data_IF_664617067957
#
_entry.id   IF_664617067957
#
_cell.length_a   1.000
_cell.length_b   1.000
_cell.length_c   1.000
_cell.angle_alpha   90.00
_cell.angle_beta   90.00
_cell.angle_gamma   90.00
#
_symmetry.space_group_name_H-M   'P 1'
#
loop_
_entity.id
_entity.type
_entity.pdbx_description
1 polymer ?
#
# COMPACT_ATOMS: atom_id res chain seq x y z
N UNK A 1 -19.81 -7.04 -6.71
CA UNK A 1 -19.80 -6.05 -8.30
C UNK A 1 -18.09 -5.50 -8.87
N UNK A 2 -18.20 -6.06 -9.66
CA UNK A 2 -16.45 -5.39 -10.78
C UNK A 2 -16.32 -3.96 -10.38
N UNK A 3 -15.18 -3.63 -9.64
CA UNK A 3 -15.16 -1.94 -9.51
C UNK A 3 -13.91 -1.82 -10.48
N UNK A 4 -14.20 -0.54 -11.10
CA UNK A 4 -13.04 0.29 -11.60
C UNK A 4 -12.16 0.47 -11.02
N UNK A 5 -10.92 -0.16 -10.82
CA UNK A 5 -9.47 -0.24 -10.50
C UNK A 5 -8.99 1.57 -9.75
N UNK A 6 -9.61 2.37 -11.35
CA UNK A 6 -9.22 3.49 -11.17
C UNK A 6 -10.19 4.78 -10.47
N UNK A 7 -11.26 4.64 -10.35
CA UNK A 7 -12.48 5.14 -10.02
C UNK A 7 -13.31 5.08 -8.68
N UNK A 8 -13.03 3.26 -8.73
CA UNK A 8 -14.01 2.78 -7.98
C UNK A 8 -15.25 2.77 -8.18
N UNK A 9 -16.17 2.95 -8.81
CA UNK A 9 -16.91 3.22 -9.82
C UNK A 9 -17.60 1.06 -9.75
N UNK A 10 -18.66 0.73 -9.15
CA UNK A 10 -18.95 -0.44 -9.64
C UNK A 10 -19.69 -0.72 -10.52
N UNK A 11 -19.39 -2.22 -10.79
CA UNK A 11 -20.47 -2.72 -12.09
C UNK A 11 -21.97 -3.71 -11.58
N UNK A 12 -23.43 -3.70 -12.30
CA UNK A 12 -23.95 -4.70 -11.20
C UNK A 12 -23.77 -6.30 -10.67
N UNK A 13 -22.90 -6.77 -11.62
CA UNK A 13 -22.33 -8.51 -11.32
C UNK A 13 -20.88 -8.37 -10.97
N UNK A 14 -20.77 -9.28 -10.73
CA UNK A 14 -19.06 -10.20 -10.37
C UNK A 14 -18.71 -10.74 -11.36
N UNK A 15 -17.40 -10.42 -12.37
CA UNK A 15 -16.78 -10.57 -13.08
C UNK A 15 -17.06 -10.43 -14.83
N UNK A 16 -17.79 -8.64 -14.01
CA UNK A 16 -18.23 -7.82 -15.64
C UNK A 16 -17.49 -7.08 -16.16
N UNK A 17 -16.48 -7.68 -16.98
CA UNK A 17 -15.32 -7.18 -17.77
C UNK A 17 -15.55 -6.54 -18.74
N UNK A 18 -16.90 -6.77 -19.24
CA UNK A 18 -17.34 -6.23 -20.80
C UNK A 18 -17.90 -4.64 -20.15
N UNK A 19 -18.99 -4.51 -19.17
CA UNK A 19 -19.35 -3.43 -18.39
C UNK A 19 -18.18 -2.55 -18.01
N UNK A 20 -16.93 -2.99 -17.30
CA UNK A 20 -15.73 -2.31 -16.89
C UNK A 20 -15.30 -1.99 -18.14
N UNK A 21 -14.89 -2.75 -19.20
CA UNK A 21 -14.35 -2.26 -20.67
C UNK A 21 -15.28 -1.54 -20.89
N UNK A 22 -16.35 -0.77 -21.08
CA UNK A 22 -17.41 -0.13 -21.64
C UNK A 22 -17.30 1.32 -21.27
N UNK A 23 -16.94 1.44 -19.48
CA UNK A 23 -16.73 2.17 -19.06
C UNK A 23 -15.09 3.01 -19.27
N UNK A 24 -14.16 2.15 -19.44
CA UNK A 24 -12.78 2.37 -19.54
C UNK A 24 -12.77 3.23 -21.35
N UNK A 25 -13.56 2.76 -22.14
CA UNK A 25 -13.24 3.27 -23.18
C UNK A 25 -14.33 4.65 -23.11
N UNK A 26 -15.32 4.61 -22.62
CA UNK A 26 -15.88 5.82 -22.40
C UNK A 26 -15.37 6.88 -21.76
N UNK A 27 -14.67 6.54 -20.82
CA UNK A 27 -13.97 7.99 -19.90
C UNK A 27 -12.34 7.92 -20.62
N UNK A 28 -11.70 6.91 -21.21
CA UNK A 28 -10.48 7.44 -22.56
C UNK A 28 -11.10 8.16 -23.08
N UNK A 29 -12.52 7.58 -24.13
CA UNK A 29 -12.75 8.63 -25.12
C UNK A 29 -13.16 10.22 -24.70
N UNK A 30 -13.43 10.10 -23.28
CA UNK A 30 -13.34 11.72 -23.01
C UNK A 30 -12.05 12.61 -22.14
N UNK A 31 -11.24 11.80 -22.20
CA UNK A 31 -10.01 11.81 -21.96
C UNK A 31 -9.29 12.19 -20.80
N UNK A 32 -10.08 11.22 -20.02
CA UNK A 32 -9.94 11.14 -18.47
C UNK A 32 -8.51 10.87 -18.27
N UNK A 33 -7.87 11.70 -17.57
CA UNK A 33 -6.28 11.46 -17.04
C UNK A 33 -6.00 9.97 -16.36
N UNK A 34 -6.93 9.89 -15.31
CA UNK A 34 -7.04 8.54 -14.58
C UNK A 34 -7.23 7.33 -15.22
N UNK A 35 -8.20 7.39 -15.79
CA UNK A 35 -8.76 6.00 -17.04
C UNK A 35 -7.44 5.75 -17.84
N UNK A 36 -7.02 6.95 -18.68
CA UNK A 36 -6.48 6.34 -19.46
C UNK A 36 -4.59 6.04 -18.99
N UNK A 37 -4.13 6.71 -17.99
CA UNK A 37 -2.92 6.57 -17.22
C UNK A 37 -2.87 4.95 -16.92
N UNK A 38 -3.91 4.64 -16.05
CA UNK A 38 -4.25 3.44 -15.71
C UNK A 38 -3.99 2.22 -16.80
N UNK A 39 -5.01 2.27 -17.89
CA UNK A 39 -4.48 1.49 -19.35
C UNK A 39 -3.65 1.22 -19.46
N UNK A 40 -2.60 2.40 -19.63
CA UNK A 40 -1.18 2.54 -20.35
C UNK A 40 -0.53 1.67 -19.23
N UNK A 41 -0.63 2.06 -18.00
CA UNK A 41 0.40 1.44 -17.23
C UNK A 41 0.28 -0.53 -16.67
N UNK A 42 -1.22 -0.62 -16.77
CA UNK A 42 -1.48 -1.97 -16.61
C UNK A 42 -2.09 -2.79 -17.35
N UNK A 43 -2.47 -2.22 -18.88
CA UNK A 43 -2.66 -2.92 -19.15
C UNK A 43 -2.44 -3.09 -21.00
N UNK A 44 -2.28 -1.45 -21.22
CA UNK A 44 -2.44 -1.72 -22.73
C UNK A 44 -1.83 0.20 -23.29
N UNK A 45 -0.86 0.20 -23.83
CA UNK A 45 -0.95 1.65 -24.52
C UNK A 45 -1.50 2.27 -26.14
N UNK A 46 -2.21 0.86 -26.73
CA UNK A 46 -2.94 1.03 -27.90
C UNK A 46 -4.43 1.25 -27.29
N UNK A 47 -4.55 1.95 -28.14
CA UNK A 47 -6.45 2.31 -28.54
C UNK A 47 -6.77 0.65 -28.90
N UNK A 48 -7.99 0.39 -27.75
CA UNK A 48 -8.42 -0.78 -27.86
C UNK A 48 -10.29 -0.88 -28.08
N UNK A 49 -10.66 -1.51 -29.00
CA UNK A 49 -12.07 -1.49 -28.63
C UNK A 49 -13.03 -2.11 -27.35
N UNK A 50 -13.74 -2.18 -26.75
CA UNK A 50 -14.61 -2.72 -26.00
C UNK A 50 -14.59 -4.10 -25.59
N UNK A 51 -14.53 -4.87 -26.87
CA UNK A 51 -14.19 -6.50 -26.68
C UNK A 51 -13.12 -6.99 -26.24
N UNK A 52 -11.85 -6.23 -27.33
CA UNK A 52 -10.66 -6.30 -27.10
C UNK A 52 -10.05 -6.35 -25.98
N UNK A 53 -10.67 -4.99 -25.27
CA UNK A 53 -10.02 -4.65 -23.63
C UNK A 53 -10.82 -5.43 -22.37
N UNK A 54 -12.16 -5.95 -23.03
CA UNK A 54 -12.80 -6.59 -22.00
C UNK A 54 -12.12 -7.98 -21.68
N UNK A 55 -11.71 -8.68 -22.62
CA UNK A 55 -10.68 -10.15 -22.61
C UNK A 55 -9.68 -9.62 -21.61
N UNK A 56 -8.52 -8.26 -22.38
CA UNK A 56 -7.36 -8.25 -21.84
C UNK A 56 -7.75 -7.81 -20.14
N UNK A 57 -8.58 -7.31 -19.88
CA UNK A 57 -9.41 -7.41 -18.21
C UNK A 57 -9.52 -8.45 -17.62
N UNK A 58 -9.93 -9.20 -18.25
CA UNK A 58 -10.13 -10.38 -17.70
C UNK A 58 -9.04 -11.57 -17.35
N UNK A 59 -8.43 -11.39 -18.44
CA UNK A 59 -6.92 -12.10 -18.38
C UNK A 59 -5.90 -11.48 -17.37
N UNK A 60 -5.82 -10.51 -16.78
CA UNK A 60 -5.31 -9.27 -15.87
C UNK A 60 -5.71 -9.53 -14.39
N UNK A 61 -6.75 -9.36 -13.90
CA UNK A 61 -7.82 -10.15 -13.25
C UNK A 61 -7.59 -11.47 -12.86
N UNK A 62 -7.19 -12.52 -14.26
CA UNK A 62 -7.53 -13.56 -13.81
C UNK A 62 -6.26 -14.21 -12.71
N UNK A 63 -6.66 -15.24 -12.14
CA UNK A 63 -4.86 -15.70 -11.06
C UNK A 63 -4.15 -16.81 -11.53
N UNK A 64 -4.60 -17.53 -12.96
CA UNK A 64 -3.93 -17.84 -13.81
C UNK A 64 -3.91 -19.66 -12.37
N UNK A 65 -4.50 -20.21 -12.07
CA UNK A 65 -4.64 -21.30 -10.66
C UNK A 65 -3.13 -21.13 -9.73
N UNK A 66 -3.06 -19.97 -9.47
CA UNK A 66 -2.29 -19.18 -8.40
C UNK A 66 -3.55 -18.68 -7.27
N UNK A 67 -2.76 -18.56 -6.15
CA UNK A 67 -3.37 -17.89 -4.94
C UNK A 67 -3.51 -16.28 -5.20
N UNK A 68 -4.65 -15.47 -4.24
CA UNK A 68 -4.77 -13.92 -4.50
C UNK A 68 -3.33 -13.20 -4.15
N UNK A 69 -3.02 -14.17 -3.36
CA UNK A 69 -1.60 -13.93 -2.48
C UNK A 69 -0.05 -13.27 -3.92
N UNK A 70 -0.21 -14.99 -4.69
CA UNK A 70 0.30 -14.15 -5.89
C UNK A 70 0.45 -13.65 -6.60
N UNK A 71 -1.02 -12.90 -7.36
CA UNK A 71 -1.38 -12.42 -8.01
C UNK A 71 -1.13 -10.42 -7.53
N UNK A 72 -1.25 -10.55 -5.97
CA UNK A 72 -1.31 -9.42 -5.58
C UNK A 72 0.06 -9.14 -5.58
N UNK A 73 1.56 -10.10 -5.00
CA UNK A 73 2.60 -10.16 -5.06
C UNK A 73 3.06 -9.35 -6.24
N UNK A 74 2.85 -10.27 -7.35
CA UNK A 74 3.13 -10.17 -8.65
C UNK A 74 2.90 -8.21 -9.13
N UNK A 75 1.94 -8.03 -8.91
CA UNK A 75 1.51 -6.65 -9.31
C UNK A 75 1.72 -5.52 -8.60
N UNK A 76 2.14 -6.04 -7.41
CA UNK A 76 2.94 -5.20 -6.44
C UNK A 76 4.24 -4.66 -6.03
N UNK A 77 4.95 -5.93 -6.96
CA UNK A 77 6.57 -6.09 -7.54
C UNK A 77 6.51 -5.05 -8.94
N UNK A 78 5.87 -5.36 -9.94
CA UNK A 78 5.79 -5.02 -11.05
C UNK A 78 5.71 -3.20 -11.22
N UNK A 79 4.80 -2.71 -10.09
CA UNK A 79 4.65 -0.98 -9.68
C UNK A 79 5.48 -0.77 -8.90
N UNK A 80 6.54 -1.45 -7.89
CA UNK A 80 7.33 -0.65 -7.12
C UNK A 80 8.64 -1.13 -6.93
N UNK A 81 8.89 -2.40 -7.31
CA UNK A 81 9.80 -3.17 -7.66
C UNK A 81 10.29 -3.66 -8.98
N UNK A 82 9.94 -3.18 -10.23
CA UNK A 82 9.84 -3.72 -11.26
C UNK A 82 11.36 -3.45 -12.10
N UNK A 83 11.23 -3.08 -13.31
CA UNK A 83 12.80 -2.61 -14.29
C UNK A 83 12.86 -1.15 -13.72
N UNK A 84 12.02 -0.76 -13.86
CA UNK A 84 12.15 0.87 -12.75
C UNK A 84 11.82 0.72 -11.45
N UNK A 85 12.01 1.08 -10.38
CA UNK A 85 11.62 1.10 -8.61
C UNK A 85 11.42 2.01 -8.70
N UNK A 86 10.42 2.47 -7.95
CA UNK A 86 9.80 3.72 -7.12
C UNK A 86 10.85 4.54 -6.89
N UNK A 87 10.42 5.50 -6.86
CA UNK A 87 11.62 6.91 -6.72
C UNK A 87 12.17 6.98 -5.40
N UNK A 88 10.98 6.76 -4.13
CA UNK A 88 11.83 6.91 -2.85
C UNK A 88 12.00 5.27 -2.12
N UNK A 89 11.99 4.27 -3.00
CA UNK A 89 12.47 2.95 -2.39
C UNK A 89 13.99 2.74 -3.33
N UNK A 90 14.26 3.95 -4.20
CA UNK A 90 15.86 4.10 -4.86
C UNK A 90 16.49 4.36 -3.75
N UNK A 91 15.89 5.77 -3.23
CA UNK A 91 16.47 7.04 -2.30
C UNK A 91 16.44 6.06 -0.59
N UNK A 92 15.86 4.96 -0.47
CA UNK A 92 15.61 4.43 1.03
C UNK A 92 17.24 3.18 0.60
N UNK A 93 17.92 3.10 -0.19
CA UNK A 93 18.69 2.27 -0.49
C UNK A 93 19.99 2.59 0.26
N UNK A 94 20.20 3.93 -0.45
CA UNK A 94 21.36 4.47 1.28
C UNK A 94 20.52 6.07 1.61
N UNK A 95 19.84 6.29 2.24
CA UNK A 95 19.08 7.45 2.76
C UNK A 95 19.71 8.63 3.17
N UNK A 96 19.60 9.68 2.87
CA UNK A 96 19.96 10.85 3.81
C UNK A 96 19.04 10.88 4.66
N UNK A 97 19.82 12.24 5.62
CA UNK A 97 19.28 12.79 6.64
C UNK A 97 17.85 13.22 6.31
N UNK A 98 17.40 13.60 5.42
CA UNK A 98 16.51 14.59 4.46
C UNK A 98 15.30 13.49 3.89
N UNK A 99 15.80 12.26 3.54
CA UNK A 99 15.04 10.86 3.13
C UNK A 99 14.17 10.52 4.40
N UNK A 100 14.93 10.46 5.22
CA UNK A 100 14.40 9.71 6.47
C UNK A 100 13.64 10.67 7.18
N UNK A 101 13.65 11.99 7.13
CA UNK A 101 12.73 13.11 7.83
C UNK A 101 12.00 13.21 6.97
N UNK A 102 11.69 13.26 5.72
CA UNK A 102 10.29 13.21 4.98
C UNK A 102 9.70 11.62 5.31
N UNK A 103 10.18 10.73 5.00
CA UNK A 103 9.62 9.54 6.08
C UNK A 103 8.79 9.55 7.30
N UNK A 104 9.99 9.79 8.49
CA UNK A 104 9.25 10.27 9.57
C UNK A 104 7.94 10.97 9.71
N UNK A 105 7.77 12.28 9.08
CA UNK A 105 7.02 13.55 8.49
C UNK A 105 5.65 12.97 7.90
N UNK A 106 5.78 12.34 6.91
CA UNK A 106 4.52 11.62 6.32
C UNK A 106 3.85 10.12 6.42
N UNK A 107 4.89 9.45 7.49
CA UNK A 107 4.31 8.14 7.88
C UNK A 107 3.86 7.99 9.23
N UNK A 108 4.19 9.12 9.67
CA UNK A 108 2.93 9.32 11.27
C UNK A 108 1.67 9.30 10.73
N UNK A 109 1.55 9.87 9.81
CA UNK A 109 -0.11 10.16 9.22
C UNK A 109 -0.82 8.82 8.90
N UNK A 110 -0.22 8.55 7.98
CA UNK A 110 -0.04 7.08 7.48
C UNK A 110 -0.50 5.83 8.54
N UNK A 111 0.51 5.94 10.00
CA UNK A 111 0.00 4.89 10.75
C UNK A 111 -1.01 4.94 11.47
N UNK A 112 -1.40 6.63 11.88
CA UNK A 112 -3.06 6.97 11.84
C UNK A 112 -3.72 6.39 11.33
N UNK A 113 -3.69 6.53 10.07
CA UNK A 113 -4.78 5.74 9.02
C UNK A 113 -4.85 4.51 9.31
N UNK A 114 -3.91 3.91 9.06
CA UNK A 114 -3.29 2.50 9.25
C UNK A 114 -4.25 1.91 10.18
N UNK A 115 -4.21 2.21 12.10
CA UNK A 115 -4.78 1.87 12.78
C UNK A 115 -6.18 2.09 13.00
N UNK A 116 -6.46 3.10 12.34
CA UNK A 116 -8.14 3.35 11.99
C UNK A 116 -8.71 2.37 11.00
N UNK A 117 -7.72 1.93 10.19
CA UNK A 117 -8.10 0.93 9.14
C UNK A 117 -8.43 -0.27 9.70
N UNK A 118 -7.38 -1.06 10.27
CA UNK A 118 -7.22 -2.13 11.21
C UNK A 118 -8.66 -2.12 11.92
N UNK A 119 -8.95 -0.71 12.59
CA UNK A 119 -10.02 -0.65 13.78
C UNK A 119 -11.53 -0.77 13.17
N UNK A 120 -11.31 -0.15 11.44
CA UNK A 120 -12.95 -0.29 10.55
C UNK A 120 -13.23 -1.76 10.36
N UNK A 121 -12.00 -2.66 9.91
CA UNK A 121 -12.08 -3.90 9.56
C UNK A 121 -12.55 -5.10 10.53
N UNK A 122 -11.93 -4.48 11.97
CA UNK A 122 -12.01 -5.50 13.23
C UNK A 122 -13.37 -4.89 13.18
N UNK A 123 -14.18 -3.95 13.40
CA UNK A 123 -15.46 -3.42 13.69
C UNK A 123 -16.67 -3.90 12.67
N UNK A 124 -16.28 -4.21 11.48
CA UNK A 124 -17.31 -4.84 10.33
C UNK A 124 -17.05 -6.11 10.02
N UNK A 125 -15.80 -7.19 10.25
CA UNK A 125 -15.32 -8.16 10.74
C UNK A 125 -16.67 -8.66 11.43
N UNK A 126 -17.18 -10.18 10.95
CA UNK A 126 -18.19 -11.08 11.96
C UNK A 126 -17.25 -12.24 12.67
N UNK A 127 -15.73 -12.22 11.79
CA UNK A 127 -15.39 -13.60 12.05
C UNK A 127 -13.62 -13.22 13.13
N UNK A 128 -13.72 -13.59 14.28
CA UNK A 128 -12.86 -13.47 15.18
C UNK A 128 -11.51 -13.84 14.73
N UNK A 129 -11.17 -14.47 14.08
CA UNK A 129 -10.13 -14.64 13.57
C UNK A 129 -9.47 -13.65 12.41
N UNK A 130 -10.13 -13.19 12.12
CA UNK A 130 -10.18 -11.48 11.73
C UNK A 130 -10.06 -10.34 12.69
N UNK A 131 -10.93 -10.43 13.61
CA UNK A 131 -10.86 -9.69 14.46
C UNK A 131 -10.01 -9.52 15.72
N UNK A 132 -9.43 -11.08 16.19
CA UNK A 132 -7.96 -11.01 16.86
C UNK A 132 -6.82 -10.53 16.03
N UNK A 133 -6.90 -10.70 14.58
CA UNK A 133 -5.52 -10.37 14.15
C UNK A 133 -5.11 -8.40 13.88
N UNK A 134 -6.33 -8.25 13.05
CA UNK A 134 -6.82 -6.57 13.68
C UNK A 134 -6.24 -5.96 15.23
N UNK A 135 -7.00 -6.90 16.24
CA UNK A 135 -6.36 -6.27 17.13
C UNK A 135 -4.69 -6.42 17.45
N UNK A 136 -4.03 -7.84 17.07
CA UNK A 136 -2.90 -7.86 17.41
C UNK A 136 -2.12 -6.81 16.48
N UNK A 137 -2.56 -5.79 15.40
CA UNK A 137 -1.78 -4.78 14.73
C UNK A 137 -2.56 -3.75 15.31
N UNK A 138 -3.77 -3.28 15.67
CA UNK A 138 -4.02 -2.03 16.90
C UNK A 138 -2.73 -1.96 17.68
N UNK A 139 -2.64 -3.10 18.67
CA UNK A 139 -1.70 -3.17 19.26
C UNK A 139 0.06 -3.20 19.09
N UNK A 140 0.00 -4.07 17.95
CA UNK A 140 1.54 -3.29 18.12
C UNK A 140 1.92 -2.05 17.35
N UNK A 141 0.88 -1.31 15.96
CA UNK A 141 1.38 0.20 15.45
C UNK A 141 1.35 1.00 16.37
N UNK A 142 0.46 0.61 17.15
CA UNK A 142 -0.15 2.20 18.20
C UNK A 142 0.36 2.18 19.74
N UNK A 143 0.38 1.37 20.52
CA UNK A 143 0.62 0.74 21.99
C UNK A 143 1.85 0.11 22.17
N UNK A 144 2.11 -1.15 21.77
CA UNK A 144 3.03 -1.63 21.66
C UNK A 144 3.92 -2.10 22.99
N UNK A 145 4.70 -2.43 23.66
CA UNK A 145 4.95 -3.39 25.14
C UNK A 145 6.32 -2.01 25.47
N UNK A 146 6.38 -2.47 27.01
CA UNK A 146 7.11 -1.70 27.95
C UNK A 146 9.18 -2.27 26.72
N UNK A 147 9.27 -3.57 26.96
CA UNK A 147 10.17 -4.22 25.93
C UNK A 147 10.46 -3.93 24.34
N UNK A 148 9.17 -3.68 23.83
CA UNK A 148 8.98 -3.34 22.74
C UNK A 148 8.15 -2.49 22.31
N UNK A 149 8.42 -1.02 21.54
CA UNK A 149 7.59 -0.10 21.64
C UNK A 149 6.82 0.09 20.19
N UNK A 150 6.07 0.75 19.99
CA UNK A 150 5.17 0.69 18.91
C UNK A 150 5.79 0.83 17.50
N UNK A 151 5.39 0.67 16.77
CA UNK A 151 6.24 1.12 15.49
C UNK A 151 5.53 2.88 15.33
N UNK A 152 4.57 3.20 15.61
CA UNK A 152 4.75 4.92 15.83
C UNK A 152 5.38 5.36 16.87
N UNK A 153 6.13 4.66 18.14
CA UNK A 153 6.41 5.19 18.66
C UNK A 153 8.21 5.46 17.87
N UNK A 154 8.49 4.24 17.45
CA UNK A 154 10.06 3.87 17.06
C UNK A 154 9.85 5.17 15.62
N UNK A 155 8.83 5.47 14.78
CA UNK A 155 9.09 6.48 14.14
C UNK A 155 9.49 7.82 14.45
N UNK A 156 8.44 8.08 15.66
CA UNK A 156 8.83 9.27 16.61
C UNK A 156 10.45 9.33 16.94
N UNK A 157 11.01 8.43 17.51
CA UNK A 157 12.77 8.39 17.74
C UNK A 157 13.33 8.73 17.22
N UNK A 158 13.03 7.74 15.55
CA UNK A 158 14.05 8.10 14.62
C UNK A 158 13.54 9.63 14.27
N UNK A 159 13.07 10.30 13.90
CA UNK A 159 12.81 11.71 13.82
C UNK A 159 13.49 12.55 14.66
N UNK A 160 13.33 12.01 16.23
CA UNK A 160 13.90 12.81 17.35
C UNK A 160 15.30 12.54 16.86
N UNK A 161 16.16 11.35 16.72
CA UNK A 161 17.52 10.95 16.53
C UNK A 161 18.35 12.12 15.66
N UNK A 162 17.47 12.14 14.13
CA UNK A 162 17.79 12.82 13.58
C UNK A 162 17.56 14.58 13.80
N UNK A 163 17.24 15.26 14.79
CA UNK A 163 17.22 16.25 15.33
C UNK A 163 15.98 16.87 15.01
N UNK A 164 14.40 16.75 14.90
CA UNK A 164 13.65 16.68 14.27
C UNK A 164 12.53 16.89 15.82
N UNK A 165 12.33 17.96 16.36
CA UNK A 165 11.36 17.61 17.52
C UNK A 165 10.29 17.40 17.49
N UNK A 166 9.93 16.35 18.34
CA UNK A 166 8.74 15.19 17.95
C UNK A 166 7.77 16.07 18.13
N UNK A 167 7.30 17.45 18.72
CA UNK A 167 6.27 18.44 18.64
C UNK A 167 5.78 18.81 17.60
N UNK A 168 7.18 18.91 16.60
CA UNK A 168 7.07 19.48 15.55
C UNK A 168 6.90 18.51 14.33
N UNK A 169 7.00 17.54 14.62
CA UNK A 169 6.52 16.03 13.58
C UNK A 169 5.00 15.98 13.92
N UNK A 170 4.82 15.67 15.25
CA UNK A 170 3.30 15.79 15.35
C UNK A 170 2.17 17.26 14.74
N UNK A 171 3.07 18.48 14.72
CA UNK A 171 2.08 19.90 14.12
C UNK A 171 1.99 19.26 12.64
N UNK A 172 3.01 18.76 12.04
CA UNK A 172 3.61 19.06 10.90
C UNK A 172 2.14 18.43 9.55
N UNK A 173 1.77 19.08 9.20
CA UNK A 173 0.69 18.88 8.42
C UNK A 173 1.03 17.75 7.26
N UNK A 174 0.08 16.60 6.71
CA UNK A 174 0.03 15.77 6.01
C UNK A 174 0.49 16.52 4.34
N UNK A 175 1.44 15.97 3.34
CA UNK A 175 1.29 16.67 2.33
C UNK A 175 -0.16 16.47 1.32
N UNK A 176 -0.23 17.37 0.27
CA UNK A 176 -1.67 17.05 -0.54
C UNK A 176 -1.63 15.47 -0.90
N UNK A 177 -1.05 14.95 -1.51
CA UNK A 177 -0.66 13.63 -1.54
C UNK A 177 -0.90 12.64 -0.73
N UNK A 178 -0.78 12.92 0.63
CA UNK A 178 -0.71 12.06 1.70
C UNK A 178 -2.60 12.24 2.28
N UNK A 179 -2.45 13.35 2.52
CA UNK A 179 -3.63 13.48 2.84
C UNK A 179 -5.19 12.94 1.76
N UNK A 180 -4.83 13.11 0.29
CA UNK A 180 -5.73 12.26 -0.75
C UNK A 180 -5.51 10.81 -0.20
N UNK A 181 -4.74 10.19 -0.25
CA UNK A 181 -4.46 8.46 0.26
C UNK A 181 -5.14 8.76 1.22
N UNK A 182 -5.08 9.31 2.38
CA UNK A 182 -5.61 8.69 3.86
C UNK A 182 -7.23 8.86 3.47
N UNK A 183 -7.71 9.95 2.89
CA UNK A 183 -9.32 10.08 2.23
C UNK A 183 -9.38 8.98 1.27
N UNK A 184 -9.04 8.65 0.90
CA UNK A 184 -9.08 7.09 0.03
C UNK A 184 -9.04 5.78 0.63
N UNK A 185 -8.38 5.30 1.52
CA UNK A 185 -8.26 4.46 2.31
C UNK A 185 -9.36 4.52 3.64
N UNK A 186 -9.48 5.67 3.83
CA UNK A 186 -10.65 5.66 5.05
C UNK A 186 -12.01 5.32 4.51
N UNK A 187 -12.48 6.36 2.86
CA UNK A 187 -13.65 5.83 2.06
C UNK A 187 -13.38 4.41 2.07
N UNK A 188 -12.91 3.71 1.55
CA UNK A 188 -12.68 2.07 0.99
C UNK A 188 -12.84 1.40 2.38
N UNK A 189 -12.74 2.18 3.59
CA UNK A 189 -12.93 1.18 4.74
C UNK A 189 -14.38 1.67 5.11
N UNK A 190 -14.88 2.81 5.14
CA UNK A 190 -16.52 3.10 4.96
C UNK A 190 -17.02 2.42 4.31
N UNK A 191 -17.05 3.09 2.73
CA UNK A 191 -17.83 2.14 1.99
C UNK A 191 -17.99 0.82 1.49
N UNK A 192 -16.61 0.53 1.45
CA UNK A 192 -16.15 -0.85 0.71
C UNK A 192 -16.51 -2.01 2.06
N UNK A 193 -16.44 -3.29 1.16
CA UNK A 193 -16.60 -4.82 2.33
C UNK A 193 -15.66 -4.59 2.76
N UNK A 194 -15.41 -5.58 4.20
CA UNK A 194 -14.15 -5.54 5.20
C UNK A 194 -12.72 -6.36 4.07
N UNK A 195 -13.33 -7.12 3.85
CA UNK A 195 -12.10 -8.01 2.69
C UNK A 195 -11.14 -7.18 1.67
N UNK A 196 -12.09 -6.18 1.47
CA UNK A 196 -11.20 -5.29 0.10
C UNK A 196 -10.83 -4.47 1.01
N UNK A 197 -11.17 -3.47 1.82
CA UNK A 197 -10.31 -2.63 2.93
C UNK A 197 -9.05 -3.64 3.76
N UNK A 198 -9.19 -4.87 3.92
CA UNK A 198 -8.49 -5.46 4.68
C UNK A 198 -7.02 -5.83 3.66
N UNK A 199 -7.50 -5.88 2.32
CA UNK A 199 -6.45 -6.26 1.28
C UNK A 199 -5.81 -4.64 0.50
N UNK A 200 -6.38 -3.93 0.60
CA UNK A 200 -6.14 -2.66 0.28
C UNK A 200 -5.44 -1.60 1.26
N UNK A 201 -5.41 -2.79 2.97
CA UNK A 201 -4.21 -1.59 3.82
C UNK A 201 -2.88 -2.91 4.14
N UNK A 202 -3.25 -4.20 4.00
CA UNK A 202 -2.08 -5.49 3.89
C UNK A 202 -1.80 -5.74 2.89
N UNK A 203 -2.03 -5.21 1.83
CA UNK A 203 -1.76 -5.60 0.47
C UNK A 203 -0.02 -3.98 0.71
N UNK A 204 -0.78 -3.23 1.72
CA UNK A 204 1.16 -2.23 1.41
C UNK A 204 1.85 -2.39 2.19
N UNK A 205 1.81 -3.59 3.20
CA UNK A 205 3.42 -3.62 3.89
C UNK A 205 4.18 -4.92 3.00
N UNK A 206 3.79 -5.05 1.95
CA UNK A 206 4.25 -5.86 0.80
C UNK A 206 5.59 -4.65 0.84
N UNK A 207 5.33 -3.49 0.91
CA UNK A 207 6.71 -2.43 0.30
C UNK A 207 7.80 -2.75 1.66
N UNK A 208 7.57 -3.49 2.48
CA UNK A 208 8.90 -3.73 3.76
C UNK A 208 9.05 -5.59 3.79
N UNK A 209 8.46 -6.20 2.86
CA UNK A 209 8.44 -7.41 2.61
C UNK A 209 9.95 -8.16 2.05
N UNK A 210 10.79 -8.12 2.80
CA UNK A 210 12.57 -8.75 1.98
C UNK A 210 11.82 -10.00 1.52
N UNK A 211 11.05 -11.08 1.43
CA UNK A 211 11.16 -12.08 0.23
C UNK A 211 10.83 -11.59 -0.96
N UNK A 212 10.36 -10.40 -1.33
CA UNK A 212 9.90 -10.06 -2.61
C UNK A 212 11.36 -10.44 -3.88
N UNK A 213 12.34 -9.95 -3.13
CA UNK A 213 13.42 -10.12 -4.22
C UNK A 213 13.68 -11.22 -5.05
N UNK A 214 12.92 -12.60 -3.83
CA UNK A 214 13.68 -13.89 -4.27
C UNK A 214 12.06 -14.14 -5.22
N UNK A 215 11.08 -13.42 -4.99
CA UNK A 215 10.20 -13.46 -5.93
C UNK A 215 10.44 -12.74 -7.42
N UNK A 216 10.93 -11.52 -7.85
CA UNK A 216 11.73 -11.24 -8.94
C UNK A 216 11.79 -9.42 -8.90
N UNK A 217 11.44 -9.11 -7.50
CA UNK A 217 11.53 -7.37 -7.23
C UNK A 217 13.03 -7.19 -8.24
N UNK A 218 13.35 -6.40 -8.05
CA UNK A 218 14.86 -5.70 -8.55
C UNK A 218 15.56 -5.81 -7.60
N UNK A 219 15.16 -4.55 -6.42
CA UNK A 219 15.72 -4.30 -5.21
C UNK A 219 15.14 -4.23 -3.70
N UNK A 220 15.67 -4.73 -2.89
CA UNK A 220 14.92 -4.63 -1.57
C UNK A 220 14.23 -3.44 -1.10
N UNK A 221 13.55 -3.50 0.25
CA UNK A 221 13.26 -1.82 0.12
C UNK A 221 14.09 -0.93 1.02
N UNK A 222 15.26 -1.31 1.26
CA UNK A 222 16.75 -0.78 1.69
C UNK A 222 17.88 -1.54 1.73
N UNK A 223 19.04 -1.17 1.26
CA UNK A 223 20.34 -1.79 1.05
C UNK A 223 20.47 -2.43 2.87
N UNK A 224 20.48 -3.80 3.54
CA UNK A 224 20.64 -3.96 4.36
C UNK A 224 21.96 -3.97 5.15
N UNK A 225 22.72 -3.27 4.40
CA UNK A 225 24.15 -2.94 4.89
C UNK A 225 23.68 -1.41 6.15
N UNK A 226 23.00 -0.64 6.02
CA UNK A 226 22.60 0.72 6.76
C UNK A 226 22.05 -0.02 8.02
N UNK A 227 21.68 -0.91 7.89
CA UNK A 227 22.11 -1.81 9.59
C UNK A 227 22.91 -2.06 10.44
N UNK A 228 23.97 -1.68 9.46
CA UNK A 228 25.13 -2.04 9.72
C UNK A 228 26.16 -0.46 9.98
N UNK A 229 25.81 0.62 8.90
CA UNK A 229 26.50 1.92 9.31
C UNK A 229 26.22 2.74 10.20
N UNK A 230 27.35 2.97 10.86
CA UNK A 230 27.40 3.49 11.69
C UNK A 230 27.07 5.29 11.90
N UNK A 231 26.97 5.77 10.85
CA UNK A 231 25.89 6.80 10.37
C UNK A 231 24.67 6.72 10.41
N UNK A 232 24.05 6.19 10.68
CA UNK A 232 22.63 5.97 10.85
C UNK A 232 22.50 5.39 11.82
N UNK A 233 21.58 6.23 13.32
CA UNK A 233 21.63 6.34 14.37
C UNK A 233 20.93 4.84 14.60
N UNK A 234 21.23 4.58 15.82
CA UNK A 234 20.49 3.55 16.59
C UNK A 234 18.82 3.33 16.82
N UNK A 235 17.91 4.73 16.60
CA UNK A 235 16.55 4.66 16.61
C UNK A 235 16.50 4.47 15.04
N UNK A 236 16.71 4.94 13.69
CA UNK A 236 16.64 4.73 12.36
C UNK A 236 16.94 3.58 12.27
N UNK A 237 17.97 2.71 12.39
CA UNK A 237 18.15 1.21 12.79
C UNK A 237 16.84 0.33 13.36
N UNK A 238 16.65 0.69 14.53
CA UNK A 238 15.62 0.49 15.29
C UNK A 238 14.10 0.04 14.79
N UNK A 239 13.43 1.32 14.31
CA UNK A 239 12.19 2.10 13.00
C UNK A 239 12.59 0.49 11.80
N UNK A 240 13.40 0.84 11.29
CA UNK A 240 13.56 0.11 10.31
C UNK A 240 13.87 -1.26 9.64
N UNK A 241 14.34 -1.99 10.81
CA UNK A 241 14.72 -3.18 11.14
C UNK A 241 13.16 -3.91 12.04
N UNK A 242 12.56 -3.14 12.05
CA UNK A 242 10.96 -4.03 12.71
C UNK A 242 10.29 -4.36 11.12
N UNK A 243 10.15 -3.08 10.09
CA UNK A 243 9.18 -4.08 9.46
C UNK A 243 10.41 -4.88 8.38
N UNK A 244 11.36 -4.55 8.47
CA UNK A 244 12.25 -5.83 7.79
C UNK A 244 12.55 -7.37 8.48
N UNK A 245 12.26 -7.15 9.53
CA UNK A 245 12.05 -8.55 10.66
C UNK A 245 10.36 -8.75 10.94
N UNK A 246 9.79 -8.31 11.15
CA UNK A 246 8.34 -8.46 11.43
C UNK A 246 7.17 -7.92 9.87
N UNK A 247 7.30 -7.68 8.96
CA UNK A 247 6.76 -7.83 7.87
C UNK A 247 6.90 -8.69 7.16
N UNK A 248 7.85 -9.99 7.44
CA UNK A 248 8.29 -11.26 6.65
C UNK A 248 7.18 -12.29 7.27
N UNK A 249 5.72 -12.45 6.37
CA UNK A 249 4.63 -13.08 6.84
C UNK A 249 3.29 -12.63 7.20
N UNK A 250 3.32 -11.17 7.86
CA UNK A 250 2.32 -10.71 7.93
C UNK A 250 1.48 -10.77 6.54
N UNK A 251 1.76 -9.54 5.84
CA UNK A 251 1.19 -9.64 4.50
C UNK A 251 0.62 -10.73 3.96
N UNK A 252 1.56 -12.18 4.04
CA UNK A 252 1.17 -13.46 3.48
C UNK A 252 -0.32 -13.89 4.24
N UNK A 253 0.05 -13.88 6.00
CA UNK A 253 -1.63 -14.40 6.71
C UNK A 253 -2.45 -13.50 6.28
N UNK A 254 -2.47 -11.84 6.18
CA UNK A 254 -3.53 -11.41 5.96
C UNK A 254 -4.36 -11.47 4.41
N UNK A 255 -3.59 -11.52 3.69
CA UNK A 255 -3.93 -12.00 1.43
C UNK A 255 -4.67 -13.58 2.15
N UNK A 256 -4.43 -14.57 2.90
CA UNK A 256 -4.82 -15.75 2.95
C UNK A 256 -6.22 -15.39 3.91
N UNK A 257 -6.01 -14.72 4.48
CA UNK A 257 -7.63 -14.31 5.56
C UNK A 257 -8.27 -13.86 4.08
N UNK A 258 -7.47 -13.00 3.54
CA UNK A 258 -8.58 -12.05 2.35
C UNK A 258 -9.27 -12.87 1.38
N UNK A 259 -8.06 -13.97 1.19
CA UNK A 259 -8.31 -15.22 0.00
C UNK A 259 -9.61 -16.08 0.16
N UNK A 260 -9.55 -16.67 2.04
CA UNK A 260 -10.67 -17.71 2.20
C UNK A 260 -12.24 -17.06 2.31
N UNK A 261 -12.32 -15.55 2.50
CA UNK A 261 -13.72 -15.54 3.04
C UNK A 261 -13.83 -14.14 1.20
N UNK A 262 -12.84 -13.95 0.58
CA UNK A 262 -13.58 -13.70 -0.66
C UNK A 262 -13.99 -14.18 -1.57
N UNK A 263 -13.51 -15.76 -1.47
CA UNK A 263 -14.39 -17.04 -2.41
C UNK A 263 -15.46 -17.20 -1.75
N UNK A 264 -15.49 -16.75 -0.64
CA UNK A 264 -17.28 -17.39 0.08
C UNK A 264 -17.89 -16.36 -0.31
N UNK A 265 -17.63 -15.17 -0.28
CA UNK A 265 -18.71 -14.21 -1.05
C UNK A 265 -18.77 -14.02 -2.40
N UNK A 266 -17.70 -14.32 -3.00
CA UNK A 266 -17.75 -14.33 -4.80
C UNK A 266 -17.06 -12.74 -4.85
N UNK A 267 -16.16 -12.29 -4.31
CA UNK A 267 -16.20 -10.42 -4.16
C UNK A 267 -14.64 -10.62 -4.86
N UNK A 268 -14.04 -11.43 -5.63
CA UNK A 268 -12.27 -11.40 -5.44
C UNK A 268 -11.98 -10.02 -6.65
N UNK A 269 -13.05 -10.32 -7.69
CA UNK A 269 -12.36 -8.80 -8.47
C UNK A 269 -12.55 -7.38 -7.64
N UNK A 270 -13.32 -7.64 -7.14
CA UNK A 270 -13.56 -6.13 -6.01
C UNK A 270 -12.47 -5.97 -5.31
N UNK A 271 -11.83 -6.99 -4.50
CA UNK A 271 -11.16 -7.26 -3.75
C UNK A 271 -9.46 -6.98 -4.16
N UNK A 272 -9.33 -7.33 -5.74
CA UNK A 272 -8.20 -7.01 -6.35
C UNK A 272 -8.29 -5.27 -7.25
N UNK A 273 -9.12 -5.29 -7.42
CA UNK A 273 -10.16 -3.74 -7.88
C UNK A 273 -9.43 -2.75 -6.90
N UNK A 274 -9.90 -2.85 -5.57
CA UNK A 274 -9.83 -2.11 -4.61
C UNK A 274 -8.37 -2.12 -3.86
N UNK A 275 -7.79 -3.08 -4.03
CA UNK A 275 -6.03 -3.20 -4.10
C UNK A 275 -5.19 -2.29 -4.84
N UNK A 276 -5.82 -2.60 -6.33
CA UNK A 276 -4.91 -1.81 -6.99
C UNK A 276 -5.16 -0.14 -7.58
N UNK A 277 -6.50 0.10 -7.02
CA UNK A 277 -6.69 1.67 -6.09
C UNK A 277 -5.68 2.14 -4.92
N UNK A 278 -5.49 1.26 -4.39
CA UNK A 278 -4.81 1.58 -2.83
C UNK A 278 -3.47 1.70 -3.67
N UNK A 279 -2.80 0.90 -3.88
CA UNK A 279 -1.46 0.82 -4.40
C UNK A 279 -1.05 2.03 -5.48
N UNK A 280 -2.19 2.71 -5.94
CA UNK A 280 -1.95 3.86 -7.07
C UNK A 280 -2.27 5.41 -6.32
N UNK A 281 -2.36 4.66 -4.80
CA UNK A 281 -1.92 6.16 -4.20
C UNK A 281 -1.12 6.12 -3.23
N UNK A 282 -1.16 4.83 -2.85
CA UNK A 282 0.04 4.50 -2.12
C UNK A 282 1.29 4.67 -3.02
N UNK A 283 1.73 5.05 -4.25
CA UNK A 283 2.49 5.71 -5.02
C UNK A 283 2.24 6.77 -4.76
N UNK A 284 1.33 7.55 -4.58
CA UNK A 284 1.54 8.93 -4.59
C UNK A 284 1.81 9.41 -3.31
N UNK A 285 1.41 8.54 -1.94
CA UNK A 285 2.21 9.27 -0.35
C UNK A 285 3.60 8.58 -1.04
N UNK A 286 3.89 7.31 -1.26
CA UNK A 286 5.22 7.39 -1.11
C UNK A 286 6.11 8.56 -1.91
N UNK A 287 5.85 9.29 -2.95
CA UNK A 287 6.07 10.31 -3.81
C UNK A 287 6.39 11.38 -2.38
N UNK A 288 5.03 11.48 -1.48
CA UNK A 288 5.33 12.88 -0.58
C UNK A 288 6.05 12.53 0.29
N UNK A 289 6.54 11.12 0.38
CA UNK A 289 7.66 11.04 1.24
C UNK A 289 8.94 11.83 0.98
N UNK A 290 9.25 11.81 -0.35
CA UNK A 290 10.20 11.91 -1.42
C UNK A 290 10.23 13.99 -0.97
N UNK A 291 9.12 14.56 -1.43
CA UNK A 291 9.00 15.49 -1.65
C UNK A 291 9.50 16.55 -0.54
N UNK A 292 8.59 15.86 0.72
CA UNK A 292 9.32 16.14 1.97
C UNK A 292 10.48 16.39 2.23
N UNK A 293 11.07 15.76 2.13
CA UNK A 293 12.54 15.02 2.03
C UNK A 293 13.60 16.67 1.77
N UNK A 294 12.52 16.97 0.60
CA UNK A 294 13.58 18.51 -0.37
C UNK A 294 13.48 19.56 0.58
N UNK A 295 12.21 19.50 1.37
CA UNK A 295 12.32 20.51 2.80
C UNK A 295 13.39 20.89 3.85
N UNK A 296 14.30 19.66 3.57
CA UNK A 296 15.16 19.02 5.08
C UNK A 296 16.60 18.91 4.23
N UNK A 297 16.46 18.82 2.83
CA UNK A 297 17.80 19.03 2.08
C UNK A 297 18.78 20.45 1.79
N UNK A 298 18.20 21.50 2.96
CA UNK A 298 18.71 22.93 3.17
C UNK A 298 19.09 23.45 4.04
N UNK A 299 19.00 22.55 5.46
CA UNK A 299 18.88 22.89 6.77
C UNK A 299 19.47 21.92 7.56
#
# INVERSE_FOLDING_TARGET
>A
MTKCPSCGVGFQKHNDFDDLAGHFVAEAGRSDAGHVMWLNRNITKNKSDRKTLSKLLAGFFELEGRSLESWVKRRFIEKFYGQSPHPFVVALQHPSRAVLLGYVVEHQHFLRQWVRSCAFIMARAGELEVVWYEADNIFTEMVGEPSKPSHYELLLRMGESLGLDRKKVKRTPPLPDTQEAIRVWDGICQDDHWTEAMAAMHGLELIANRKLKAEGASIGYFDPVILKNREISKEAKAFLREGYEADVGHSEEALGLVEKYSRKLGNLDDVQATFLRSIDYFDRYLMARLERSRQFESS
#
